data_IF_972739584448
#
_entry.id   IF_972739584448
#
_cell.length_a   1.000
_cell.length_b   1.000
_cell.length_c   1.000
_cell.angle_alpha   90.00
_cell.angle_beta   90.00
_cell.angle_gamma   90.00
#
_symmetry.space_group_name_H-M   'P 1'
#
loop_
_entity.id
_entity.type
_entity.pdbx_description
1 polymer ?
#
# COMPACT_ATOMS: atom_id res chain seq x y z
N UNK A 1 -15.52 4.85 3.30
CA UNK A 1 -14.72 5.48 4.04
C UNK A 1 -15.19 5.01 5.12
N UNK A 2 -16.47 5.09 6.04
CA UNK A 2 -17.16 4.38 7.24
C UNK A 2 -16.77 2.75 7.38
N UNK A 3 -16.89 2.30 5.92
CA UNK A 3 -16.89 0.75 6.23
C UNK A 3 -15.17 0.03 6.69
N UNK A 4 -14.23 0.75 6.36
CA UNK A 4 -12.92 1.00 6.21
C UNK A 4 -12.62 1.32 7.39
N UNK A 5 -13.18 2.33 8.63
CA UNK A 5 -13.08 2.62 9.95
C UNK A 5 -13.17 1.47 10.82
N UNK A 6 -14.60 1.27 10.47
CA UNK A 6 -15.16 -0.08 11.12
C UNK A 6 -14.28 -1.79 11.23
N UNK A 7 -13.94 -1.90 10.12
CA UNK A 7 -12.86 -3.22 9.65
C UNK A 7 -11.77 -2.63 10.36
N UNK A 8 -11.02 -1.34 10.77
CA UNK A 8 -10.06 -0.98 11.16
C UNK A 8 -10.12 -1.11 12.77
N UNK A 9 -11.22 -0.51 13.44
CA UNK A 9 -11.53 -0.20 14.65
C UNK A 9 -11.89 -1.82 15.36
N UNK A 10 -12.79 -2.91 14.81
CA UNK A 10 -13.19 -3.87 15.29
C UNK A 10 -11.97 -4.66 14.97
N UNK A 11 -11.13 -4.95 13.98
CA UNK A 11 -9.54 -5.74 14.25
C UNK A 11 -8.77 -4.96 14.64
N UNK A 12 -8.78 -3.84 15.19
CA UNK A 12 -7.51 -3.20 16.49
C UNK A 12 -7.63 -3.51 17.97
N UNK A 13 -8.83 -3.18 17.85
CA UNK A 13 -10.13 -3.86 18.89
C UNK A 13 -9.60 -5.08 19.44
N UNK A 14 -9.84 -6.14 18.18
CA UNK A 14 -9.87 -7.74 18.94
C UNK A 14 -8.40 -7.76 19.39
N UNK A 15 -7.65 -7.33 18.64
CA UNK A 15 -6.00 -7.21 18.73
C UNK A 15 -5.44 -6.91 20.14
N UNK A 16 -6.12 -5.72 20.52
CA UNK A 16 -5.76 -5.48 21.79
C UNK A 16 -6.32 -5.98 23.52
N UNK A 17 -7.00 -6.78 22.61
CA UNK A 17 -7.49 -8.02 23.92
C UNK A 17 -6.62 -8.92 23.82
N UNK A 18 -6.10 -9.81 22.87
CA UNK A 18 -5.34 -10.56 22.92
C UNK A 18 -3.79 -10.76 23.47
N UNK A 19 -3.68 -11.58 24.19
CA UNK A 19 -2.07 -11.72 25.07
C UNK A 19 -0.78 -11.69 23.99
N UNK A 20 -1.14 -12.56 22.77
CA UNK A 20 -0.44 -12.42 21.90
C UNK A 20 0.35 -10.72 21.44
N UNK A 21 -0.46 -10.03 21.53
CA UNK A 21 0.41 -8.68 21.30
C UNK A 21 0.30 -7.73 22.84
N UNK A 22 0.09 -8.39 23.66
CA UNK A 22 0.61 -7.41 25.07
C UNK A 22 2.05 -8.04 25.43
N UNK A 23 2.81 -7.01 24.89
CA UNK A 23 4.12 -7.26 25.09
C UNK A 23 4.84 -5.81 25.79
N UNK A 24 5.93 -5.70 26.50
CA UNK A 24 6.55 -4.58 27.01
C UNK A 24 7.18 -4.84 25.74
N UNK A 25 7.54 -3.16 25.87
CA UNK A 25 8.14 -2.79 24.38
C UNK A 25 9.46 -1.93 25.57
N UNK A 26 10.63 -3.07 25.03
CA UNK A 26 12.07 -2.56 25.41
C UNK A 26 12.51 -1.66 24.61
N UNK A 27 12.59 -0.21 24.35
CA UNK A 27 12.99 0.83 23.62
C UNK A 27 14.92 0.72 23.96
N UNK A 28 15.59 -0.07 23.16
CA UNK A 28 16.42 -0.19 22.60
C UNK A 28 17.07 1.11 22.44
N UNK A 29 17.78 1.57 23.98
CA UNK A 29 18.17 2.89 23.26
C UNK A 29 19.34 3.04 22.41
N UNK A 30 19.06 2.95 20.74
CA UNK A 30 20.19 3.38 20.19
C UNK A 30 20.93 4.29 20.77
N UNK A 31 21.93 4.48 20.50
CA UNK A 31 23.07 5.78 21.51
C UNK A 31 22.74 6.48 20.13
N UNK A 32 22.68 5.86 19.06
CA UNK A 32 22.91 6.73 17.88
C UNK A 32 21.97 7.58 17.77
N UNK A 33 22.12 9.20 18.70
CA UNK A 33 20.93 10.05 18.62
C UNK A 33 21.39 11.26 18.09
N UNK A 34 22.02 10.90 16.34
CA UNK A 34 21.67 11.77 15.60
C UNK A 34 20.21 11.86 15.06
N UNK A 35 19.63 12.33 16.21
CA UNK A 35 18.08 12.68 15.02
C UNK A 35 18.63 13.66 14.06
N UNK A 36 17.83 12.92 12.94
CA UNK A 36 18.16 13.91 11.49
C UNK A 36 17.32 14.62 11.94
N UNK A 37 17.45 16.39 12.44
CA UNK A 37 16.55 17.30 12.50
C UNK A 37 15.87 17.70 11.10
N UNK A 38 15.81 16.94 10.03
CA UNK A 38 15.04 17.45 8.69
C UNK A 38 14.28 16.04 8.93
N UNK A 39 14.49 14.65 9.09
CA UNK A 39 13.65 12.95 9.22
C UNK A 39 12.31 13.43 9.15
N UNK A 40 11.70 14.40 10.27
CA UNK A 40 10.35 14.58 10.04
C UNK A 40 9.43 15.78 9.02
N UNK A 41 10.46 16.89 8.47
CA UNK A 41 10.27 17.32 7.26
C UNK A 41 10.13 17.00 5.91
N UNK A 42 11.02 16.04 5.76
CA UNK A 42 11.21 14.92 4.67
C UNK A 42 9.82 13.85 4.86
N UNK A 43 9.70 13.43 6.37
CA UNK A 43 8.18 12.49 6.06
C UNK A 43 7.31 13.24 5.89
N UNK A 44 6.74 14.62 6.25
CA UNK A 44 5.50 15.30 5.97
C UNK A 44 5.74 16.22 4.33
N UNK A 45 6.83 16.35 3.92
CA UNK A 45 6.64 16.58 2.67
C UNK A 45 6.33 15.48 1.76
N UNK A 46 7.15 13.87 1.99
CA UNK A 46 6.17 12.91 1.10
C UNK A 46 5.11 12.35 1.55
N UNK A 47 4.73 13.05 2.85
CA UNK A 47 3.17 12.21 2.98
C UNK A 47 2.08 13.60 2.30
N UNK A 48 2.66 14.91 2.64
CA UNK A 48 1.62 15.87 1.57
C UNK A 48 1.35 15.88 0.60
N UNK A 49 2.69 15.08 -0.24
CA UNK A 49 2.87 14.83 -2.21
C UNK A 49 2.36 13.79 -2.27
N UNK A 50 2.12 12.62 -1.73
CA UNK A 50 1.10 11.80 -1.95
C UNK A 50 -0.37 11.65 -1.88
N UNK A 51 -0.86 12.87 -0.62
CA UNK A 51 -2.14 13.02 -0.46
C UNK A 51 -2.29 14.41 -1.72
N UNK A 52 -1.36 14.77 -2.21
CA UNK A 52 -1.50 15.82 -3.50
C UNK A 52 -2.18 15.38 -4.99
N UNK A 53 -1.82 13.54 -5.07
CA UNK A 53 -2.19 13.40 -6.18
C UNK A 53 -3.34 12.81 -6.55
N UNK A 54 -4.74 12.76 -5.60
CA UNK A 54 -5.81 12.62 -6.05
C UNK A 54 -6.52 14.06 -6.13
N UNK A 55 -5.84 15.42 -5.77
CA UNK A 55 -6.38 16.64 -6.10
C UNK A 55 -5.88 16.89 -7.20
N UNK A 56 -4.86 16.56 -7.33
CA UNK A 56 -3.73 16.92 -9.02
C UNK A 56 -4.60 16.46 -10.04
N UNK A 57 -4.97 14.68 -10.02
CA UNK A 57 -6.14 14.23 -11.02
C UNK A 57 -7.56 14.75 -11.36
N UNK A 58 -7.98 15.72 -9.76
CA UNK A 58 -9.52 16.56 -9.97
C UNK A 58 -9.15 17.56 -10.60
N UNK A 59 -8.30 18.12 -10.52
CA UNK A 59 -7.53 19.71 -10.93
C UNK A 59 -7.27 19.41 -12.34
N UNK A 60 -6.57 18.68 -12.81
CA UNK A 60 -5.73 18.71 -14.31
C UNK A 60 -6.02 16.74 -15.35
N UNK A 61 -7.62 16.76 -14.21
CA UNK A 61 -7.47 15.59 -15.46
C UNK A 61 -6.75 14.59 -15.81
N UNK A 62 -5.23 14.83 -15.81
CA UNK A 62 -4.14 14.14 -16.23
C UNK A 62 -4.07 12.56 -15.50
N UNK A 63 -3.85 11.47 -15.83
CA UNK A 63 -3.35 10.33 -14.81
C UNK A 63 -2.15 10.14 -13.42
N UNK A 64 -3.00 9.86 -12.63
CA UNK A 64 -2.56 9.52 -11.63
C UNK A 64 -0.63 9.50 -11.48
N UNK A 65 -0.49 8.75 -12.54
CA UNK A 65 1.14 8.29 -12.38
C UNK A 65 1.92 10.40 -12.69
N UNK A 66 1.31 10.83 -13.15
CA UNK A 66 2.15 12.32 -13.78
C UNK A 66 2.06 13.36 -12.12
N UNK A 67 0.83 12.82 -11.50
CA UNK A 67 1.07 13.76 -9.76
C UNK A 67 1.82 12.68 -9.24
N UNK A 68 2.28 11.56 -9.34
CA UNK A 68 3.13 10.81 -8.48
C UNK A 68 4.54 11.08 -8.85
N UNK A 69 4.83 10.93 -10.06
CA UNK A 69 5.88 11.59 -10.79
C UNK A 69 6.66 13.37 -10.34
N UNK A 70 5.41 13.75 -10.59
CA UNK A 70 5.58 14.83 -9.78
C UNK A 70 5.99 15.03 -7.99
N UNK A 71 5.31 14.30 -7.64
CA UNK A 71 5.56 14.69 -5.99
C UNK A 71 6.56 13.60 -5.98
N UNK A 72 7.27 12.76 -6.63
CA UNK A 72 8.77 12.31 -6.34
C UNK A 72 10.10 13.36 -6.59
N UNK A 73 9.88 13.65 -7.24
CA UNK A 73 10.53 14.60 -8.13
C UNK A 73 10.51 16.30 -6.87
N UNK A 74 9.46 16.46 -6.32
CA UNK A 74 9.67 17.90 -5.42
C UNK A 74 9.95 16.96 -4.14
N UNK A 75 10.26 15.72 -3.50
CA UNK A 75 10.67 15.08 -2.47
C UNK A 75 11.93 14.71 -2.50
N UNK A 76 12.14 14.22 -3.54
CA UNK A 76 13.76 14.39 -4.00
C UNK A 76 14.45 15.45 -4.35
N UNK A 77 14.38 16.98 -4.54
CA UNK A 77 14.47 18.11 -4.54
C UNK A 77 14.63 18.51 -2.46
N UNK A 78 14.04 18.45 -2.33
CA UNK A 78 13.99 18.46 -0.35
C UNK A 78 15.32 17.66 0.09
N UNK A 79 14.84 15.88 -0.53
CA UNK A 79 15.82 15.28 0.24
C UNK A 79 17.42 15.30 -0.01
N UNK A 80 17.70 15.94 -1.50
CA UNK A 80 19.09 15.97 -1.70
C UNK A 80 19.79 17.25 -1.30
N UNK A 81 18.83 18.90 -1.13
CA UNK A 81 18.69 19.94 -0.12
C UNK A 81 19.25 19.64 1.24
N UNK A 82 18.83 18.48 1.82
CA UNK A 82 18.70 18.60 3.28
C UNK A 82 20.29 17.89 3.14
N UNK A 83 20.38 16.73 2.16
CA UNK A 83 21.73 16.11 2.35
C UNK A 83 22.90 17.02 2.16
N UNK A 84 22.33 18.18 0.88
CA UNK A 84 23.82 18.80 0.70
C UNK A 84 24.21 19.82 1.94
N UNK A 85 22.93 20.21 2.70
CA UNK A 85 23.28 21.24 3.79
C UNK A 85 24.20 20.70 5.35
N UNK A 86 24.53 19.11 5.14
CA UNK A 86 25.16 18.61 6.17
C UNK A 86 26.12 19.03 5.27
N UNK A 87 26.90 19.02 4.01
CA UNK A 87 29.01 18.51 3.37
C UNK A 87 29.39 20.26 3.84
N UNK A 88 28.20 21.52 4.23
CA UNK A 88 29.08 22.38 3.85
C UNK A 88 29.79 23.19 5.25
N UNK A 89 29.45 21.92 6.09
CA UNK A 89 30.00 22.56 8.12
C UNK A 89 30.82 21.66 8.36
N UNK A 90 30.90 19.67 7.09
CA UNK A 90 32.72 19.39 7.74
C UNK A 90 33.61 19.33 6.78
N UNK A 91 33.87 19.76 5.65
CA UNK A 91 34.82 20.34 5.28
C UNK A 91 35.69 20.99 5.43
N UNK A 92 35.36 22.04 6.15
CA UNK A 92 36.29 23.17 6.80
C UNK A 92 37.20 22.80 7.98
N UNK A 93 37.20 21.64 8.60
CA UNK A 93 37.56 21.13 10.20
C UNK A 93 38.80 19.40 9.39
N UNK A 94 39.16 19.50 8.38
CA UNK A 94 39.97 18.17 8.29
C UNK A 94 41.06 18.48 6.82
N UNK A 95 41.92 19.45 7.31
CA UNK A 95 43.35 19.16 6.48
C UNK A 95 44.20 18.01 7.37
N UNK A 96 43.84 17.13 6.64
CA UNK A 96 44.76 15.77 6.60
C UNK A 96 44.81 15.09 5.50
N UNK A 97 46.10 14.76 5.25
CA UNK A 97 46.62 14.55 3.70
C UNK A 97 46.82 12.88 3.53
N UNK A 98 45.89 12.46 4.64
CA UNK A 98 45.71 10.81 4.45
C UNK A 98 44.72 9.72 4.13
N UNK A 99 43.63 10.90 3.93
CA UNK A 99 42.20 10.63 3.48
C UNK A 99 41.80 9.94 2.17
N UNK A 100 42.74 10.50 1.10
CA UNK A 100 41.96 10.43 -0.32
C UNK A 100 42.07 9.32 -0.82
N UNK A 101 42.05 8.14 -0.26
CA UNK A 101 41.62 6.40 -0.46
C UNK A 101 40.39 5.76 -0.40
N UNK A 102 39.84 6.41 0.94
CA UNK A 102 38.50 6.34 1.16
C UNK A 102 37.58 7.40 0.41
N UNK A 103 37.20 6.91 -0.77
CA UNK A 103 36.17 7.34 -1.78
C UNK A 103 35.11 6.60 -1.07
N UNK A 104 34.21 7.30 0.00
CA UNK A 104 32.87 7.36 0.44
C UNK A 104 32.15 7.34 -0.64
N UNK A 105 31.71 6.83 -1.45
CA UNK A 105 30.55 6.62 -2.06
C UNK A 105 29.62 7.26 -1.48
N UNK A 106 29.60 8.50 -1.47
CA UNK A 106 28.36 9.26 -0.98
C UNK A 106 27.27 9.44 -2.11
N UNK A 107 26.86 8.46 -1.82
CA UNK A 107 25.51 8.33 -2.93
C UNK A 107 24.38 9.15 -2.14
N UNK A 108 24.18 9.43 -3.51
CA UNK A 108 22.75 10.73 -2.96
C UNK A 108 21.24 10.06 -2.08
N UNK A 109 20.82 10.43 -1.49
CA UNK A 109 19.66 9.90 -0.99
C UNK A 109 18.57 9.53 -1.85
N UNK A 110 18.68 10.04 -2.77
CA UNK A 110 17.42 9.82 -4.11
C UNK A 110 18.41 8.45 -4.66
N UNK A 111 19.55 8.57 -4.78
CA UNK A 111 20.53 7.18 -5.75
C UNK A 111 19.78 5.96 -4.66
N UNK A 112 20.04 6.19 -3.47
CA UNK A 112 20.21 4.96 -2.18
C UNK A 112 18.27 4.69 -2.29
N UNK A 113 17.87 5.47 -2.68
CA UNK A 113 16.22 5.13 -2.90
C UNK A 113 16.28 4.22 -3.33
N UNK A 114 16.54 4.92 -5.13
CA UNK A 114 16.39 4.49 -6.21
C UNK A 114 17.31 3.15 -6.37
N UNK A 115 17.97 2.49 -6.06
CA UNK A 115 18.76 1.30 -5.82
C UNK A 115 18.17 0.59 -5.49
N UNK A 116 17.23 0.49 -4.25
CA UNK A 116 16.10 -0.23 -3.76
C UNK A 116 15.28 -0.55 -4.20
N UNK A 117 14.69 -0.51 -5.56
CA UNK A 117 13.71 -0.51 -6.19
C UNK A 117 13.76 -1.97 -6.82
N UNK A 118 12.91 -2.84 -6.34
CA UNK A 118 12.79 -4.13 -7.22
C UNK A 118 12.10 -4.51 -8.17
N UNK A 119 13.51 -4.05 -9.39
CA UNK A 119 12.57 -4.26 -11.02
C UNK A 119 11.71 -5.50 -11.11
N UNK A 120 12.33 -6.86 -10.22
CA UNK A 120 11.46 -7.97 -10.28
C UNK A 120 10.25 -7.71 -10.18
N UNK A 121 9.68 -7.16 -9.19
CA UNK A 121 7.99 -6.69 -8.61
C UNK A 121 7.90 -6.32 -9.25
N UNK A 122 8.21 -4.93 -9.92
CA UNK A 122 7.50 -3.85 -10.91
C UNK A 122 7.17 -4.74 -12.20
N UNK A 123 8.42 -5.82 -12.61
CA UNK A 123 7.57 -6.65 -13.88
C UNK A 123 6.88 -7.67 -13.98
N UNK A 124 6.99 -8.39 -12.23
CA UNK A 124 5.63 -9.33 -12.20
C UNK A 124 4.23 -8.40 -12.26
N UNK A 125 4.16 -7.84 -11.77
CA UNK A 125 2.80 -6.41 -11.62
C UNK A 125 2.82 -6.41 -12.88
N UNK A 126 3.47 -5.87 -14.07
CA UNK A 126 3.31 -5.60 -15.62
C UNK A 126 2.77 -6.90 -16.12
N UNK A 127 3.43 -7.48 -15.63
CA UNK A 127 2.81 -9.29 -16.41
C UNK A 127 1.54 -9.58 -15.78
N UNK A 128 0.94 -9.37 -14.89
CA UNK A 128 -0.13 -10.07 -14.50
C UNK A 128 -1.34 -8.79 -15.13
N UNK A 129 -1.04 -7.35 -14.72
CA UNK A 129 -1.70 -6.79 -15.38
C UNK A 129 -1.86 -6.59 -17.30
N UNK A 130 -0.82 -7.28 -17.98
CA UNK A 130 -1.29 -7.52 -19.19
C UNK A 130 -1.84 -9.16 -19.63
N UNK A 131 -1.67 -9.53 -18.26
CA UNK A 131 -2.09 -11.06 -18.54
C UNK A 131 -3.84 -10.89 -18.28
N UNK A 132 -4.53 -9.66 -17.31
CA UNK A 132 -5.84 -9.18 -16.88
C UNK A 132 -6.31 -8.56 -18.33
N UNK A 133 -5.47 -7.57 -19.27
CA UNK A 133 -6.23 -6.89 -20.11
C UNK A 133 -5.98 -7.87 -21.25
N UNK A 134 -5.52 -9.44 -21.16
CA UNK A 134 -5.76 -9.91 -22.46
C UNK A 134 -7.01 -10.75 -22.11
N UNK A 135 -6.88 -11.50 -21.01
CA UNK A 135 -8.52 -11.92 -20.61
C UNK A 135 -9.61 -11.08 -20.69
N UNK A 136 -9.72 -9.47 -20.41
CA UNK A 136 -10.49 -8.86 -20.81
C UNK A 136 -10.68 -8.57 -22.29
N UNK A 137 -9.74 -8.60 -23.29
CA UNK A 137 -9.79 -8.23 -24.60
C UNK A 137 -10.58 -9.20 -25.02
N UNK A 138 -10.70 -10.48 -25.26
CA UNK A 138 -10.97 -11.98 -25.38
C UNK A 138 -12.46 -11.50 -24.61
N UNK A 139 -12.94 -10.69 -23.53
CA UNK A 139 -14.37 -10.84 -22.98
C UNK A 139 -14.41 -12.08 -22.05
N UNK A 140 -13.41 -13.05 -21.86
CA UNK A 140 -13.95 -14.15 -20.79
C UNK A 140 -13.83 -13.72 -19.40
N UNK A 141 -13.35 -12.42 -18.95
CA UNK A 141 -13.63 -11.87 -17.54
C UNK A 141 -15.13 -11.63 -17.61
N UNK A 142 -16.13 -10.93 -18.51
CA UNK A 142 -17.30 -10.04 -18.90
C UNK A 142 -18.00 -11.68 -18.64
N UNK A 143 -18.04 -12.65 -19.06
CA UNK A 143 -18.32 -14.41 -19.69
C UNK A 143 -18.42 -14.64 -18.06
N UNK A 144 -17.50 -14.99 -17.47
CA UNK A 144 -17.24 -15.33 -16.26
C UNK A 144 -18.12 -14.55 -15.12
N UNK A 145 -18.28 -13.00 -14.93
CA UNK A 145 -18.91 -12.20 -14.66
C UNK A 145 -20.61 -12.40 -14.65
N UNK A 146 -21.35 -12.82 -15.84
CA UNK A 146 -22.36 -13.22 -15.96
C UNK A 146 -22.51 -14.49 -15.52
N UNK A 147 -21.92 -15.58 -15.87
CA UNK A 147 -22.38 -16.96 -15.11
C UNK A 147 -21.82 -17.20 -13.81
N UNK A 148 -21.34 -16.19 -13.01
CA UNK A 148 -21.27 -16.30 -11.61
C UNK A 148 -22.70 -15.35 -10.95
N UNK A 149 -22.80 -13.97 -11.81
CA UNK A 149 -24.36 -13.55 -11.74
C UNK A 149 -25.66 -14.44 -11.37
N UNK A 150 -25.49 -15.37 -12.49
CA UNK A 150 -26.79 -16.36 -12.04
C UNK A 150 -27.05 -17.14 -11.28
N UNK A 151 -25.29 -17.45 -10.34
CA UNK A 151 -25.16 -18.74 -9.59
C UNK A 151 -25.15 -17.57 -8.18
N UNK A 152 -24.79 -16.65 -7.98
CA UNK A 152 -24.59 -16.38 -6.90
C UNK A 152 -24.98 -14.55 -6.67
N UNK A 153 -25.74 -14.13 -5.73
CA UNK A 153 -25.72 -12.69 -5.82
C UNK A 153 -24.77 -11.66 -5.61
N UNK A 154 -24.59 -10.46 -6.38
CA UNK A 154 -23.45 -9.87 -6.44
C UNK A 154 -23.07 -9.52 -5.05
N UNK A 155 -23.73 -9.17 -4.56
CA UNK A 155 -22.84 -8.53 -2.76
C UNK A 155 -22.03 -10.05 -2.20
N UNK A 156 -22.33 -10.96 -2.50
CA UNK A 156 -21.78 -12.05 -2.70
C UNK A 156 -20.13 -12.03 -3.41
N UNK A 157 -20.38 -11.93 -4.98
CA UNK A 157 -19.65 -12.02 -5.64
C UNK A 157 -18.14 -10.87 -5.48
N UNK A 158 -18.59 -9.77 -4.54
CA UNK A 158 -17.76 -8.89 -4.08
C UNK A 158 -17.06 -9.24 -3.40
N UNK A 159 -17.65 -10.01 -2.40
CA UNK A 159 -17.35 -10.83 -0.97
C UNK A 159 -16.37 -11.54 -1.26
N UNK A 160 -16.32 -12.61 -2.44
CA UNK A 160 -15.78 -13.51 -3.02
C UNK A 160 -14.41 -12.99 -3.31
N UNK A 161 -14.30 -11.92 -4.16
CA UNK A 161 -13.48 -11.36 -4.63
C UNK A 161 -12.68 -10.60 -3.64
N UNK A 162 -13.14 -10.11 -2.65
CA UNK A 162 -12.11 -9.39 -1.61
C UNK A 162 -11.71 -10.53 -0.78
N UNK A 163 -12.24 -11.61 -0.44
CA UNK A 163 -11.39 -13.06 0.41
C UNK A 163 -10.38 -13.07 -0.98
N UNK A 164 -10.36 -13.20 -2.37
CA UNK A 164 -9.27 -13.47 -3.24
C UNK A 164 -8.38 -12.73 -2.92
N UNK A 165 -8.65 -11.35 -2.47
CA UNK A 165 -7.69 -10.32 -2.67
C UNK A 165 -6.72 -10.77 -1.58
N UNK A 166 -6.31 -11.79 -0.77
CA UNK A 166 -5.84 -11.89 0.36
C UNK A 166 -5.16 -12.88 -0.64
N UNK A 167 -4.98 -13.43 -1.33
CA UNK A 167 -3.67 -14.71 -2.27
C UNK A 167 -3.45 -13.73 -4.11
N UNK A 168 -4.30 -12.74 -4.31
CA UNK A 168 -4.08 -12.11 -5.32
C UNK A 168 -4.15 -10.88 -5.13
N UNK A 169 -3.02 -10.11 -5.32
CA UNK A 169 -2.91 -8.61 -4.90
C UNK A 169 -4.28 -7.52 -5.44
N UNK A 170 -4.78 -7.02 -4.52
CA UNK A 170 -5.71 -6.21 -4.85
C UNK A 170 -5.92 -5.36 -6.05
N UNK A 171 -4.80 -4.82 -6.99
CA UNK A 171 -4.89 -3.76 -8.10
C UNK A 171 -5.19 -4.83 -9.33
N UNK A 172 -4.14 -6.21 -9.55
CA UNK A 172 -5.13 -6.76 -10.74
C UNK A 172 -6.42 -7.23 -10.24
N UNK A 173 -6.57 -7.79 -9.15
CA UNK A 173 -7.80 -8.05 -9.06
C UNK A 173 -9.43 -6.88 -9.39
N UNK A 174 -8.83 -5.10 -8.68
CA UNK A 174 -9.46 -4.12 -9.23
C UNK A 174 -9.48 -4.06 -10.66
N UNK A 175 -8.41 -4.20 -11.31
CA UNK A 175 -8.29 -4.57 -12.61
C UNK A 175 -9.12 -5.21 -13.56
N UNK A 176 -9.16 -6.59 -12.78
CA UNK A 176 -10.16 -7.43 -13.66
C UNK A 176 -11.80 -7.44 -13.27
N UNK A 177 -12.21 -6.69 -12.34
CA UNK A 177 -13.74 -6.21 -12.13
C UNK A 177 -13.73 -5.17 -13.10
N UNK A 178 -13.21 -3.98 -13.35
CA UNK A 178 -13.47 -3.08 -14.49
C UNK A 178 -14.01 -4.14 -15.58
N UNK A 179 -13.46 -5.24 -16.21
CA UNK A 179 -13.67 -6.18 -16.93
C UNK A 179 -14.71 -6.87 -16.70
N UNK A 180 -14.98 -7.14 -15.70
CA UNK A 180 -16.58 -7.76 -15.05
C UNK A 180 -17.69 -7.08 -15.36
N UNK A 181 -17.75 -5.97 -14.58
CA UNK A 181 -19.02 -5.34 -14.67
C UNK A 181 -19.40 -3.91 -15.79
N UNK A 182 -20.11 -3.38 -15.70
CA UNK A 182 -20.52 -2.25 -17.02
C UNK A 182 -20.81 -1.51 -16.37
N UNK A 183 -21.33 -1.00 -14.73
CA UNK A 183 -22.26 -0.28 -13.87
C UNK A 183 -21.50 0.95 -14.20
N UNK A 184 -22.24 2.18 -14.43
CA UNK A 184 -21.94 3.26 -13.93
C UNK A 184 -21.09 3.96 -12.93
N UNK A 185 -19.97 4.74 -13.68
CA UNK A 185 -18.81 5.40 -12.91
C UNK A 185 -19.56 5.64 -10.91
N UNK A 186 -20.21 5.76 -10.81
CA UNK A 186 -20.52 6.25 -9.57
C UNK A 186 -21.29 5.72 -9.29
N UNK A 187 -21.16 4.09 -9.72
CA UNK A 187 -22.51 3.33 -9.06
C UNK A 187 -22.11 2.44 -7.69
N UNK A 188 -22.89 2.10 -6.32
CA UNK A 188 -22.30 1.45 -5.06
C UNK A 188 -21.59 0.33 -5.32
N UNK A 189 -21.55 0.11 -6.54
CA UNK A 189 -21.07 -1.75 -6.78
C UNK A 189 -19.29 -1.20 -6.38
N UNK A 190 -18.43 -0.32 -7.37
CA UNK A 190 -17.35 0.05 -7.15
C UNK A 190 -16.81 0.60 -5.79
N UNK A 191 -17.88 1.01 -5.12
CA UNK A 191 -17.75 1.00 -3.51
C UNK A 191 -17.33 0.34 -2.92
N UNK A 192 -18.01 -1.05 -2.98
CA UNK A 192 -18.09 -2.10 -2.44
C UNK A 192 -16.84 -2.97 -2.76
N UNK A 193 -16.66 -2.90 -4.15
CA UNK A 193 -15.50 -3.53 -4.42
C UNK A 193 -14.27 -3.23 -4.44
N UNK A 194 -14.23 -1.96 -3.71
CA UNK A 194 -13.14 -0.89 -3.58
C UNK A 194 -12.47 -1.16 -1.76
N UNK A 195 -13.74 -1.38 -1.44
CA UNK A 195 -13.45 -1.55 -0.28
C UNK A 195 -13.31 -3.32 0.12
N UNK A 196 -13.97 -3.57 -0.53
CA UNK A 196 -13.54 -5.10 -0.02
C UNK A 196 -12.48 -6.36 -0.79
N UNK A 197 -11.62 -5.56 -2.27
CA UNK A 197 -10.32 -5.62 -2.88
C UNK A 197 -8.86 -4.75 -1.40
N UNK A 198 -9.60 -3.45 -1.32
CA UNK A 198 -8.00 -2.83 -0.07
C UNK A 198 -8.21 -3.68 1.02
N UNK A 199 -9.06 -3.84 1.21
CA UNK A 199 -9.18 -4.65 2.94
C UNK A 199 -9.49 -6.15 3.16
N UNK A 200 -9.84 -7.31 2.15
CA UNK A 200 -9.20 -8.48 1.53
C UNK A 200 -8.22 -8.94 1.94
N UNK A 201 -7.41 -7.94 1.39
CA UNK A 201 -5.53 -7.73 1.08
C UNK A 201 -4.87 -8.18 2.48
N UNK A 202 -5.19 -7.41 3.37
CA UNK A 202 -4.98 -8.16 4.74
C UNK A 202 -5.33 -8.94 5.55
N UNK A 203 -5.84 -9.99 5.21
CA UNK A 203 -6.50 -11.23 5.83
C UNK A 203 -5.29 -12.30 5.25
N UNK A 204 -4.19 -12.41 4.37
CA UNK A 204 -3.20 -12.75 4.85
C UNK A 204 -2.14 -12.09 4.33
N UNK A 205 -0.89 -11.83 5.31
CA UNK A 205 0.51 -11.04 4.56
C UNK A 205 0.65 -11.04 3.02
N UNK A 206 0.52 -12.62 2.32
CA UNK A 206 0.64 -12.13 1.03
C UNK A 206 -0.17 -11.31 0.09
N UNK A 207 -1.19 -10.92 0.79
CA UNK A 207 -2.26 -10.71 0.05
C UNK A 207 -2.10 -8.86 -0.74
N UNK A 208 -1.12 -8.26 -0.38
CA UNK A 208 -0.76 -6.76 -0.43
C UNK A 208 0.74 -6.69 -0.36
N UNK A 209 1.08 -6.14 -1.51
CA UNK A 209 2.52 -5.20 -1.86
C UNK A 209 3.79 -5.21 -0.28
N UNK A 210 2.90 -4.29 0.31
CA UNK A 210 3.26 -3.52 1.77
C UNK A 210 3.61 -4.71 2.66
N UNK A 211 2.33 -5.66 3.25
CA UNK A 211 1.89 -7.14 3.66
C UNK A 211 3.60 -7.33 3.13
N UNK A 212 3.78 -8.12 2.16
CA UNK A 212 5.33 -9.10 1.89
C UNK A 212 6.51 -8.00 2.10
N UNK A 213 6.21 -6.95 1.62
CA UNK A 213 7.81 -5.95 2.62
C UNK A 213 7.46 -5.76 4.26
N UNK A 214 6.67 -5.69 4.83
CA UNK A 214 6.44 -5.99 6.69
C UNK A 214 6.93 -6.92 7.03
N UNK A 215 6.75 -8.20 6.38
CA UNK A 215 7.07 -9.40 6.29
C UNK A 215 8.44 -9.32 6.43
N UNK A 216 9.36 -9.08 5.17
CA UNK A 216 10.77 -8.95 4.73
C UNK A 216 11.17 -8.34 6.22
N UNK A 217 10.87 -6.80 6.31
CA UNK A 217 11.10 -5.60 7.20
C UNK A 217 11.38 -6.11 8.74
N UNK A 218 10.35 -6.94 9.50
CA UNK A 218 10.25 -6.97 10.68
C UNK A 218 10.83 -9.03 10.72
N UNK A 219 10.29 -9.50 9.91
CA UNK A 219 10.86 -11.23 9.69
C UNK A 219 10.10 -11.63 10.64
N UNK A 220 8.44 -11.51 10.24
CA UNK A 220 7.38 -11.73 10.33
C UNK A 220 7.24 -13.39 9.24
N UNK A 221 6.96 -14.35 10.31
CA UNK A 221 6.57 -15.73 9.43
C UNK A 221 5.00 -15.68 9.41
N UNK A 222 5.25 -16.48 7.83
CA UNK A 222 3.83 -16.28 7.72
C UNK A 222 2.56 -17.44 8.29
N UNK A 223 3.10 -18.25 8.37
CA UNK A 223 2.00 -19.17 9.41
C UNK A 223 1.93 -18.56 10.88
N UNK A 224 2.72 -17.67 11.41
CA UNK A 224 2.27 -16.74 12.68
C UNK A 224 1.38 -16.00 12.33
N UNK A 225 1.72 -15.32 11.08
CA UNK A 225 0.57 -14.37 10.71
C UNK A 225 -0.85 -14.84 10.28
N UNK A 226 -0.74 -16.06 9.77
CA UNK A 226 -1.96 -16.89 9.87
C UNK A 226 -2.75 -17.08 10.92
N UNK A 227 -1.94 -17.75 11.68
CA UNK A 227 -2.72 -18.28 13.17
C UNK A 227 -2.69 -17.08 13.84
N UNK A 228 -2.64 -15.97 13.86
CA UNK A 228 -2.85 -14.94 14.91
C UNK A 228 -3.57 -13.67 14.24
N UNK A 229 -3.00 -13.43 12.92
CA UNK A 229 -3.71 -11.98 12.75
C UNK A 229 -5.06 -12.13 10.97
N UNK A 230 -4.63 -13.35 10.66
CA UNK A 230 -5.61 -13.58 9.56
C UNK A 230 -7.38 -13.51 9.86
N UNK A 231 -7.69 -14.12 10.70
CA UNK A 231 -8.73 -14.24 11.49
C UNK A 231 -9.64 -13.07 12.61
N UNK A 232 -8.47 -12.22 12.75
CA UNK A 232 -8.87 -10.71 13.38
C UNK A 232 -9.25 -9.81 12.16
N UNK A 233 -8.13 -10.19 10.79
CA UNK A 233 -8.59 -9.46 9.62
C UNK A 233 -9.59 -9.49 9.11
N UNK A 234 -10.08 -10.79 9.13
CA UNK A 234 -11.63 -11.69 8.21
C UNK A 234 -12.54 -11.07 9.28
N UNK A 235 -12.82 -11.03 10.64
CA UNK A 235 -13.64 -10.57 11.56
C UNK A 235 -13.89 -9.03 10.99
N UNK A 236 -13.26 -8.30 10.71
CA UNK A 236 -13.06 -6.70 10.18
C UNK A 236 -13.56 -7.07 9.36
N UNK A 237 -13.03 -7.35 8.14
CA UNK A 237 -13.21 -7.37 6.95
C UNK A 237 -15.30 -7.94 6.63
N UNK A 238 -15.58 -8.91 7.45
CA UNK A 238 -17.11 -9.29 7.23
C UNK A 238 -17.91 -7.84 8.13
N UNK A 239 -17.63 -7.55 9.61
CA UNK A 239 -17.93 -6.40 9.85
C UNK A 239 -18.15 -5.05 8.84
N UNK A 240 -17.06 -4.56 8.88
CA UNK A 240 -17.06 -3.44 7.84
C UNK A 240 -18.21 -3.75 6.64
N UNK A 241 -17.98 -5.14 5.81
CA UNK A 241 -19.24 -5.28 5.03
C UNK A 241 -20.29 -5.43 5.02
N UNK A 242 -20.76 -5.72 6.26
CA UNK A 242 -21.80 -5.52 7.09
C UNK A 242 -22.20 -4.38 7.23
N UNK A 243 -21.63 -3.17 7.53
CA UNK A 243 -21.92 -1.58 7.40
C UNK A 243 -21.95 -1.27 6.48
N UNK A 244 -21.30 -1.61 5.50
CA UNK A 244 -21.78 -1.00 4.01
C UNK A 244 -22.93 -1.92 3.37
N UNK A 245 -23.42 -2.72 3.67
CA UNK A 245 -24.58 -3.40 3.32
C UNK A 245 -25.97 -2.71 3.86
N UNK A 246 -25.71 -2.05 5.20
CA UNK A 246 -26.42 -1.55 6.26
C UNK A 246 -26.97 -0.19 5.14
N UNK A 247 -25.52 0.51 5.41
CA UNK A 247 -25.39 2.12 4.96
C UNK A 247 -26.27 2.32 3.03
N UNK A 248 -26.10 0.96 2.57
CA UNK A 248 -26.43 1.00 1.25
C UNK A 248 -27.88 1.08 1.35
N UNK A 249 -28.74 0.43 2.12
CA UNK A 249 -29.81 0.81 2.45
C UNK A 249 -30.38 2.24 2.79
N UNK A 250 -29.82 2.77 3.45
CA UNK A 250 -30.19 4.15 3.46
C UNK A 250 -29.65 5.52 3.30
N UNK A 251 -28.57 4.92 2.13
CA UNK A 251 -28.05 6.17 0.97
C UNK A 251 -29.14 5.77 -0.57
#
# INVERSE_FOLDING_TARGET
>A
LIPSIVCMVVSSGIASLLPVFKGNITLKNSEDDNKNRYSLNILIIGLLAIISVPIFKIVTHLPPYIGMMLGLGVVSIFAEFYSNSKFGLSEITSSDHDELLKTSTNTSPVHNALSKIELPSILFFLGILMAVGALESLGILFQLALDLKQTISLDTLVLVMGAASAIIDNVPLVAASLGMFTETVDDQLWHFIAYSAGTGGSMLIIGSAAGVVAMGMEKINFFWYMKNISWIALIGFIAGAGVFMILRNFI
#
